data_IF_723565139015
#
_entry.id   IF_723565139015
#
_cell.length_a   1.000
_cell.length_b   1.000
_cell.length_c   1.000
_cell.angle_alpha   90.00
_cell.angle_beta   90.00
_cell.angle_gamma   90.00
#
_symmetry.space_group_name_H-M   'P 1'
#
loop_
_entity.id
_entity.type
_entity.pdbx_description
1 polymer ?
#
# COMPACT_ATOMS: atom_id res chain seq x y z
N UNK A 1 27.84 14.15 -4.69
CA UNK A 1 27.82 13.13 -6.44
C UNK A 1 26.73 13.84 -7.31
N UNK A 2 27.10 13.93 -8.16
CA UNK A 2 26.52 15.59 -9.45
C UNK A 2 25.81 14.56 -10.06
N UNK A 3 24.34 15.12 -10.13
CA UNK A 3 23.63 15.00 -11.20
C UNK A 3 23.69 16.37 -12.37
N UNK A 4 24.44 15.79 -13.47
CA UNK A 4 25.16 16.63 -14.35
C UNK A 4 24.16 16.01 -15.84
N UNK A 5 23.85 17.09 -16.17
CA UNK A 5 23.44 17.18 -17.67
C UNK A 5 22.84 16.46 -18.77
N UNK A 6 21.37 16.03 -18.98
CA UNK A 6 21.30 15.50 -20.08
C UNK A 6 21.44 16.20 -21.53
N UNK A 7 22.96 15.91 -21.87
CA UNK A 7 23.01 16.15 -23.36
C UNK A 7 22.10 14.58 -24.47
N UNK A 8 21.90 16.08 -25.05
CA UNK A 8 21.12 15.58 -26.63
C UNK A 8 21.67 14.84 -27.03
N UNK A 9 22.20 13.63 -27.81
CA UNK A 9 22.17 13.10 -28.91
C UNK A 9 23.35 11.65 -28.75
N UNK A 10 22.31 10.43 -28.88
CA UNK A 10 22.82 9.54 -29.86
C UNK A 10 22.33 8.62 -29.62
N UNK A 11 20.77 8.15 -30.27
CA UNK A 11 20.43 6.62 -30.94
C UNK A 11 21.16 6.02 -30.98
N UNK A 12 21.30 5.10 -29.58
CA UNK A 12 21.96 3.80 -29.79
C UNK A 12 20.42 2.59 -29.69
N UNK A 13 20.56 2.33 -31.19
CA UNK A 13 19.51 1.27 -31.62
C UNK A 13 20.05 -0.19 -30.51
N UNK A 14 19.20 -0.56 -29.87
CA UNK A 14 19.55 -1.92 -29.60
C UNK A 14 18.88 -2.93 -30.35
N UNK A 15 19.33 -3.33 -31.50
CA UNK A 15 18.92 -4.17 -31.94
C UNK A 15 18.60 -5.57 -31.77
N UNK A 16 17.64 -6.17 -31.50
CA UNK A 16 17.31 -7.71 -31.13
C UNK A 16 16.12 -8.33 -32.05
N UNK A 17 16.07 -8.86 -32.39
CA UNK A 17 15.62 -9.56 -33.79
C UNK A 17 14.22 -10.10 -33.39
N UNK A 18 12.59 -9.48 -33.09
CA UNK A 18 11.38 -9.99 -32.99
C UNK A 18 10.53 -9.71 -33.91
N UNK A 19 10.36 -10.73 -34.82
CA UNK A 19 9.16 -10.07 -35.83
C UNK A 19 8.28 -9.37 -35.15
N UNK A 20 7.97 -8.30 -36.30
CA UNK A 20 6.21 -8.11 -36.01
C UNK A 20 5.98 -6.48 -36.64
N UNK A 21 5.60 -5.87 -37.38
CA UNK A 21 5.01 -5.01 -37.53
C UNK A 21 4.10 -4.66 -36.97
N UNK A 22 4.38 -4.08 -35.91
CA UNK A 22 3.53 -4.05 -34.65
C UNK A 22 2.99 -2.19 -34.91
N UNK A 23 2.40 -1.73 -34.98
CA UNK A 23 2.52 -0.25 -34.87
C UNK A 23 2.80 0.13 -33.20
N UNK A 24 3.18 1.36 -32.90
CA UNK A 24 3.68 2.02 -31.95
C UNK A 24 2.63 2.25 -31.00
N UNK A 25 2.52 1.59 -29.96
CA UNK A 25 1.42 1.85 -28.84
C UNK A 25 1.30 3.40 -28.25
N UNK A 26 0.61 4.48 -27.75
CA UNK A 26 1.38 5.29 -27.21
C UNK A 26 0.73 4.88 -25.45
N UNK A 27 2.15 5.42 -24.62
CA UNK A 27 1.72 5.11 -23.15
C UNK A 27 1.50 6.48 -22.62
N UNK A 28 0.98 6.69 -21.69
CA UNK A 28 0.70 7.82 -20.96
C UNK A 28 1.60 7.97 -19.51
N UNK A 29 2.15 9.45 -19.40
CA UNK A 29 3.24 9.35 -18.40
C UNK A 29 2.31 9.88 -17.19
N UNK A 30 2.42 9.49 -16.12
CA UNK A 30 1.16 9.63 -15.15
C UNK A 30 2.15 10.30 -13.74
N UNK A 31 1.28 11.05 -12.86
CA UNK A 31 1.90 11.25 -11.85
C UNK A 31 1.13 11.02 -10.41
N UNK A 32 1.44 9.71 -9.91
CA UNK A 32 0.87 9.12 -8.76
C UNK A 32 1.08 10.62 -7.36
N UNK A 33 -0.43 10.55 -6.25
CA UNK A 33 -0.39 11.49 -5.27
C UNK A 33 -1.10 10.54 -3.80
N UNK A 34 -0.82 10.49 -2.86
CA UNK A 34 -1.35 10.09 -1.61
C UNK A 34 -2.05 11.86 -1.28
N UNK A 35 -3.08 11.10 -0.94
CA UNK A 35 -4.66 12.10 -0.46
C UNK A 35 -4.46 12.22 0.59
N UNK A 36 -4.20 12.86 2.12
CA UNK A 36 -4.77 12.83 3.56
C UNK A 36 -6.09 12.86 3.81
N UNK A 37 -6.78 12.10 4.01
CA UNK A 37 -8.43 12.30 4.41
C UNK A 37 -8.52 12.57 5.69
N UNK A 38 -7.73 12.33 7.10
CA UNK A 38 -7.36 12.19 8.49
C UNK A 38 -6.41 11.77 8.70
N UNK A 39 -6.10 12.05 9.83
CA UNK A 39 -5.21 11.55 10.84
C UNK A 39 -5.84 11.20 12.22
N UNK A 40 -5.09 10.66 13.12
CA UNK A 40 -5.06 10.03 14.39
C UNK A 40 -3.50 10.44 14.93
N UNK A 41 -3.88 10.49 16.13
CA UNK A 41 -2.71 10.65 17.42
C UNK A 41 -2.34 9.18 17.74
N UNK A 42 -1.47 8.69 17.25
CA UNK A 42 -0.74 7.61 17.97
C UNK A 42 0.05 8.28 19.05
N UNK A 43 0.11 7.50 20.23
CA UNK A 43 1.07 7.98 21.49
C UNK A 43 2.53 7.20 21.64
N UNK A 44 2.27 6.05 21.27
CA UNK A 44 3.68 5.69 20.82
C UNK A 44 4.22 5.72 19.27
N UNK A 45 5.33 6.54 19.51
CA UNK A 45 5.95 6.60 18.28
C UNK A 45 6.35 5.45 17.67
N UNK A 46 6.41 4.13 18.00
CA UNK A 46 6.90 2.99 17.12
C UNK A 46 6.31 1.89 17.54
N UNK A 47 5.83 0.91 16.48
CA UNK A 47 5.31 -0.33 16.82
C UNK A 47 6.46 -1.42 16.61
N UNK A 48 6.22 -1.93 17.89
CA UNK A 48 7.38 -2.89 18.69
C UNK A 48 6.95 -3.92 18.34
N UNK A 49 5.56 -4.48 18.60
CA UNK A 49 5.13 -5.75 18.97
C UNK A 49 3.46 -5.53 17.87
N UNK A 50 3.06 -6.74 17.47
CA UNK A 50 1.69 -6.82 16.87
C UNK A 50 0.66 -6.72 18.09
N UNK A 51 0.76 -6.37 19.14
CA UNK A 51 0.08 -5.71 20.78
C UNK A 51 -0.06 -4.41 20.43
N UNK A 52 0.95 -3.77 19.85
CA UNK A 52 1.23 -2.39 19.32
C UNK A 52 0.37 -1.83 17.88
N UNK A 53 0.54 -2.55 17.17
CA UNK A 53 0.07 -2.30 15.98
C UNK A 53 -1.58 -2.62 16.15
N UNK A 54 -2.03 -4.04 16.86
CA UNK A 54 -3.55 -3.74 17.44
C UNK A 54 -4.55 -2.91 18.07
N UNK A 55 -3.78 -2.50 19.17
CA UNK A 55 -4.62 -1.15 19.55
C UNK A 55 -4.23 0.40 18.54
N UNK A 56 -3.60 0.45 17.83
CA UNK A 56 -3.54 1.50 16.77
C UNK A 56 -5.04 1.05 15.67
N UNK A 57 -4.96 -0.37 14.89
CA UNK A 57 -6.02 -0.43 14.67
C UNK A 57 -7.25 -0.66 15.45
N UNK A 58 -7.39 -0.99 16.53
CA UNK A 58 -8.81 -0.78 17.22
C UNK A 58 -9.55 0.53 17.69
N UNK A 59 -8.13 1.87 17.14
CA UNK A 59 -8.61 3.20 17.19
C UNK A 59 -9.65 3.97 15.99
N UNK A 60 -8.47 2.83 14.91
CA UNK A 60 -9.45 2.95 13.69
C UNK A 60 -10.68 2.17 13.56
N UNK A 61 -10.88 1.56 13.68
CA UNK A 61 -11.98 0.33 13.84
C UNK A 61 -13.08 0.26 15.22
N UNK A 62 -13.29 1.21 15.80
CA UNK A 62 -14.52 1.65 17.13
C UNK A 62 -15.97 1.89 15.97
N UNK A 63 -16.16 0.84 15.96
CA UNK A 63 -17.87 0.97 15.39
C UNK A 63 -18.02 0.12 14.13
N UNK A 64 -16.65 -0.06 13.54
CA UNK A 64 -16.97 -1.20 12.30
C UNK A 64 -17.78 -2.16 12.70
N UNK A 65 -19.02 -2.62 11.58
CA UNK A 65 -19.49 -3.63 11.55
C UNK A 65 -19.52 -4.47 10.19
N UNK A 66 -18.55 -4.13 9.16
CA UNK A 66 -18.26 -4.82 8.28
C UNK A 66 -16.33 -5.82 8.56
N UNK A 67 -16.60 -6.33 7.64
CA UNK A 67 -15.04 -6.92 7.59
C UNK A 67 -14.30 -5.69 6.81
N UNK A 68 -12.66 -5.34 7.44
CA UNK A 68 -11.95 -4.21 6.58
C UNK A 68 -10.92 -4.95 6.84
N UNK A 69 -9.92 -4.95 5.40
CA UNK A 69 -8.73 -5.62 5.25
C UNK A 69 -7.78 -3.78 4.99
N UNK A 70 -6.78 -3.74 6.26
CA UNK A 70 -5.97 -2.77 5.84
C UNK A 70 -4.50 -2.72 6.21
N UNK A 71 -3.84 -1.36 5.68
CA UNK A 71 -2.53 -1.81 5.59
C UNK A 71 -1.91 -0.94 5.85
N UNK A 72 -1.28 -0.63 6.93
CA UNK A 72 -0.35 0.27 8.06
C UNK A 72 0.85 -0.11 7.80
N UNK A 73 1.50 0.96 7.03
CA UNK A 73 2.50 1.50 6.65
C UNK A 73 3.80 1.84 7.54
N UNK A 74 4.72 1.51 7.43
CA UNK A 74 5.95 1.37 8.59
C UNK A 74 7.20 2.12 7.15
N UNK A 75 7.95 3.19 8.75
CA UNK A 75 9.07 3.80 8.08
C UNK A 75 10.47 2.84 8.82
N UNK A 76 11.67 2.76 8.41
CA UNK A 76 12.85 2.12 9.04
C UNK A 76 12.76 2.32 10.12
N UNK A 77 12.60 3.05 10.59
CA UNK A 77 12.30 3.36 12.68
C UNK A 77 11.30 2.49 12.87
N UNK A 78 10.82 1.93 12.11
CA UNK A 78 8.97 1.10 12.57
C UNK A 78 8.00 1.96 13.10
N UNK A 79 8.21 3.51 12.32
CA UNK A 79 6.63 4.36 12.90
C UNK A 79 5.86 4.29 12.16
N UNK A 80 4.92 4.53 12.50
CA UNK A 80 3.22 4.80 11.27
C UNK A 80 3.50 5.94 10.65
N UNK A 81 3.41 5.72 9.58
CA UNK A 81 3.32 6.45 8.29
C UNK A 81 2.07 7.39 7.73
N UNK A 82 1.49 6.04 7.53
CA UNK A 82 -0.31 6.33 6.56
C UNK A 82 -0.76 4.53 7.18
N UNK A 83 -1.95 4.90 6.32
CA UNK A 83 -2.84 3.85 7.16
C UNK A 83 -3.78 3.60 5.97
N UNK A 84 -4.36 2.31 5.15
CA UNK A 84 -4.76 2.30 3.99
C UNK A 84 -5.81 1.36 3.92
N UNK A 85 -7.09 1.41 4.22
CA UNK A 85 -7.90 0.29 3.94
C UNK A 85 -8.16 0.00 2.44
N UNK A 86 -7.87 -1.59 1.63
CA UNK A 86 -7.61 -1.81 1.31
C UNK A 86 -8.70 -2.65 0.43
N UNK A 87 -9.81 -2.93 1.25
CA UNK A 87 -10.78 -3.85 1.45
C UNK A 87 -11.63 -3.38 2.10
N UNK A 88 -13.20 -3.43 1.86
CA UNK A 88 -14.21 -3.55 3.16
C UNK A 88 -15.10 -4.48 2.38
N UNK A 89 -15.08 -5.95 2.70
CA UNK A 89 -15.73 -7.24 2.63
C UNK A 89 -17.02 -7.03 3.42
N UNK A 90 -17.89 -8.00 2.89
CA UNK A 90 -19.08 -8.60 3.23
C UNK A 90 -19.12 -9.71 3.89
N UNK A 91 -20.10 -10.46 4.87
CA UNK A 91 -19.36 -11.88 5.53
C UNK A 91 -18.85 -12.70 5.30
N UNK A 92 -19.09 -12.92 4.07
CA UNK A 92 -18.44 -14.38 2.93
C UNK A 92 -17.38 -14.15 2.24
N UNK A 93 -16.97 -13.11 2.18
CA UNK A 93 -15.16 -13.37 1.74
C UNK A 93 -14.77 -11.71 1.17
N UNK A 94 -13.27 -11.46 1.71
CA UNK A 94 -12.60 -10.72 0.85
C UNK A 94 -11.55 -11.09 0.21
N UNK A 95 -11.57 -10.77 -1.21
CA UNK A 95 -10.59 -11.17 -2.31
C UNK A 95 -9.85 -10.21 -1.85
N UNK A 96 -8.40 -10.62 -1.47
CA UNK A 96 -7.45 -9.26 -1.92
C UNK A 96 -6.48 -9.04 -2.45
N UNK A 97 -6.00 -8.27 -3.51
CA UNK A 97 -5.16 -8.71 -3.97
C UNK A 97 -3.92 -8.18 -4.19
N UNK A 98 -2.70 -8.77 -3.93
CA UNK A 98 -1.19 -8.21 -3.88
C UNK A 98 -1.14 -6.47 -4.18
N UNK A 99 -1.55 -6.83 -5.32
CA UNK A 99 -1.83 -5.19 -6.40
C UNK A 99 -2.26 -4.08 -5.32
N UNK A 100 -3.72 -4.43 -4.91
CA UNK A 100 -4.35 -3.39 -3.84
C UNK A 100 -3.46 -3.33 -2.66
N UNK A 101 -2.59 -4.37 -1.74
CA UNK A 101 -1.37 -4.07 -0.56
C UNK A 101 -0.81 -3.23 -1.04
N UNK A 102 -0.01 -3.21 -2.16
CA UNK A 102 1.26 -3.16 -2.27
C UNK A 102 1.65 -1.41 -3.00
N UNK A 103 0.23 -1.28 -3.53
CA UNK A 103 0.20 0.06 -3.86
C UNK A 103 0.35 1.02 -3.19
N UNK A 104 -0.27 0.96 -1.50
CA UNK A 104 -0.24 1.86 -0.25
C UNK A 104 1.02 2.00 -0.34
N UNK A 105 1.48 1.11 0.18
CA UNK A 105 2.87 0.81 0.30
C UNK A 105 3.93 1.30 -0.52
N UNK A 106 4.08 1.61 -1.48
CA UNK A 106 4.83 1.99 -2.44
C UNK A 106 4.75 3.52 -2.43
N UNK A 107 3.31 3.81 -2.63
CA UNK A 107 3.19 5.65 -2.58
C UNK A 107 3.82 6.05 -1.05
N UNK A 108 3.28 5.56 -0.15
CA UNK A 108 3.53 5.62 1.07
C UNK A 108 5.55 5.59 1.47
N UNK A 109 6.05 5.81 0.66
CA UNK A 109 7.48 4.82 0.38
C UNK A 109 7.91 3.75 2.04
N UNK A 110 6.89 3.23 2.07
CA UNK A 110 7.04 2.45 2.92
C UNK A 110 8.47 1.69 3.09
N UNK A 111 9.07 1.40 4.24
CA UNK A 111 10.08 0.34 4.55
C UNK A 111 9.08 -1.24 4.87
N UNK A 112 8.29 -1.36 5.55
CA UNK A 112 7.49 -2.33 5.54
C UNK A 112 6.30 -2.11 6.17
N UNK A 113 5.60 -2.73 6.00
CA UNK A 113 3.60 -3.14 5.99
C UNK A 113 2.93 -4.05 6.63
N UNK A 114 1.91 -4.04 7.83
CA UNK A 114 1.15 -4.55 8.64
C UNK A 114 0.34 -4.63 8.31
N UNK A 115 -0.51 -5.79 8.09
CA UNK A 115 -1.64 -6.18 7.54
C UNK A 115 -2.72 -6.53 8.26
N UNK A 116 -3.95 -6.27 8.45
CA UNK A 116 -4.71 -5.97 9.58
C UNK A 116 -6.32 -6.73 9.04
N UNK A 117 -6.44 -8.01 9.01
CA UNK A 117 -7.84 -7.99 8.55
C UNK A 117 -9.37 -8.55 9.43
N UNK A 118 -10.37 -7.56 10.14
CA UNK A 118 -11.14 -8.38 11.01
C UNK A 118 -12.19 -8.89 9.92
N UNK A 119 -11.41 -10.67 10.60
CA UNK A 119 -12.82 -11.67 10.36
C UNK A 119 -13.63 -11.44 11.14
N UNK A 120 -15.28 -11.59 11.52
CA UNK A 120 -15.84 -11.54 12.27
C UNK A 120 -15.68 -13.29 13.17
N UNK A 121 -15.10 -13.38 13.89
CA UNK A 121 -14.73 -14.55 14.43
C UNK A 121 -16.24 -15.09 15.56
N UNK A 122 -16.97 -15.37 15.12
CA UNK A 122 -18.79 -16.15 15.17
C UNK A 122 -17.87 -17.20 15.95
N UNK A 123 -17.49 -17.53 17.38
CA UNK A 123 -17.67 -18.49 17.98
C UNK A 123 -19.04 -18.71 18.37
N UNK A 124 -19.62 -19.99 17.68
CA UNK A 124 -21.04 -20.54 17.65
C UNK A 124 -20.43 -21.81 18.95
N UNK A 125 -20.96 -21.60 19.98
CA UNK A 125 -20.85 -22.65 21.05
C UNK A 125 -22.32 -23.44 20.22
N UNK A 126 -21.33 -25.13 19.96
CA UNK A 126 -22.79 -25.32 20.60
C UNK A 126 -22.07 -26.95 22.04
#
# INVERSE_FOLDING_TARGET
MVYREIRTGKQGVLESPVGMNQPAKRVDIVKLKMVKESSLLYKERRVKSPEDASLLFKQFLDGADREYFIVLCLDIKNQPTAINVCHIGSLNSSIVHPREVLKPAIISNAASIIVFHIGKLYMGRN
#
